data_IF_562047652934
#
_entry.id   IF_562047652934
#
_cell.length_a   1.000
_cell.length_b   1.000
_cell.length_c   1.000
_cell.angle_alpha   90.00
_cell.angle_beta   90.00
_cell.angle_gamma   90.00
#
_symmetry.space_group_name_H-M   'P 1'
#
loop_
_entity.id
_entity.type
_entity.pdbx_description
1 polymer ?
#
# COMPACT_ATOMS: atom_id res chain seq x y z
N UNK A 1 -16.98 -25.78 -18.26
CA UNK A 1 -15.69 -25.41 -19.44
C UNK A 1 -15.30 -23.42 -18.60
N UNK A 2 -16.58 -23.08 -19.36
CA UNK A 2 -16.20 -22.02 -19.24
C UNK A 2 -16.99 -21.11 -17.97
N UNK A 3 -17.35 -21.81 -16.98
CA UNK A 3 -18.04 -21.53 -15.75
C UNK A 3 -17.02 -21.89 -14.71
N UNK A 4 -15.85 -22.69 -15.12
CA UNK A 4 -14.31 -22.92 -14.04
C UNK A 4 -13.42 -22.05 -14.69
N UNK A 5 -13.30 -21.97 -15.36
CA UNK A 5 -12.12 -20.75 -16.08
C UNK A 5 -12.81 -18.82 -15.38
N UNK A 6 -13.84 -18.51 -15.17
CA UNK A 6 -14.46 -17.46 -14.92
C UNK A 6 -13.98 -17.50 -13.56
N UNK A 7 -14.35 -18.59 -12.35
CA UNK A 7 -14.08 -18.52 -11.21
C UNK A 7 -12.84 -18.81 -10.77
N UNK A 8 -11.87 -19.20 -11.73
CA UNK A 8 -10.48 -19.31 -11.60
C UNK A 8 -10.07 -17.78 -11.67
N UNK A 9 -10.50 -17.20 -12.64
CA UNK A 9 -10.18 -15.42 -12.71
C UNK A 9 -10.45 -14.24 -12.15
N UNK A 10 -11.92 -14.28 -11.64
CA UNK A 10 -12.29 -13.78 -10.60
C UNK A 10 -11.64 -12.75 -9.36
N UNK A 11 -11.05 -14.08 -8.17
CA UNK A 11 -10.72 -13.17 -7.31
C UNK A 11 -9.18 -12.55 -8.21
N UNK A 12 -8.57 -13.27 -8.89
CA UNK A 12 -7.19 -12.55 -9.22
C UNK A 12 -7.87 -10.71 -9.91
N UNK A 13 -8.66 -10.57 -10.94
CA UNK A 13 -9.23 -9.88 -10.77
C UNK A 13 -10.35 -8.48 -10.23
N UNK A 14 -10.51 -9.17 -9.18
CA UNK A 14 -11.09 -8.40 -7.76
C UNK A 14 -9.70 -7.74 -6.89
N UNK A 15 -8.56 -8.46 -6.94
CA UNK A 15 -7.43 -8.33 -6.31
C UNK A 15 -6.90 -7.18 -6.83
N UNK A 16 -6.38 -6.98 -8.26
CA UNK A 16 -6.50 -6.24 -9.05
C UNK A 16 -6.95 -4.96 -9.13
N UNK A 17 -8.16 -5.09 -9.54
CA UNK A 17 -9.21 -3.94 -9.29
C UNK A 17 -9.08 -3.09 -7.74
N UNK A 18 -8.80 -4.00 -6.43
CA UNK A 18 -8.80 -3.15 -5.27
C UNK A 18 -7.57 -2.46 -5.26
N UNK A 19 -6.44 -3.31 -5.15
CA UNK A 19 -4.69 -2.72 -5.59
C UNK A 19 -4.79 -1.14 -6.52
N UNK A 20 -5.17 -1.47 -7.61
CA UNK A 20 -5.63 -0.08 -8.27
C UNK A 20 -6.02 1.05 -7.55
N UNK A 21 -7.48 0.74 -6.89
CA UNK A 21 -7.87 1.51 -6.22
C UNK A 21 -7.35 1.98 -5.28
N UNK A 22 -6.59 1.53 -4.02
CA UNK A 22 -5.74 1.58 -2.73
C UNK A 22 -4.63 2.61 -3.58
N UNK A 23 -4.07 2.18 -4.38
CA UNK A 23 -2.73 3.26 -4.99
C UNK A 23 -3.36 4.39 -4.74
N UNK A 24 -4.34 4.50 -6.06
CA UNK A 24 -5.01 5.77 -6.99
C UNK A 24 -5.48 6.45 -5.60
N UNK A 25 -5.96 5.87 -4.50
CA UNK A 25 -6.61 6.75 -3.19
C UNK A 25 -5.34 7.20 -2.54
N UNK A 26 -4.03 6.50 -2.54
CA UNK A 26 -2.87 6.64 -1.44
C UNK A 26 -2.00 7.79 -2.28
N UNK A 27 -2.43 8.42 -4.15
CA UNK A 27 -2.07 9.10 -4.52
C UNK A 27 -2.88 10.50 -4.29
N UNK A 28 -3.41 10.18 -4.46
CA UNK A 28 -5.15 11.09 -4.34
C UNK A 28 -4.74 12.17 -2.64
N UNK A 29 -4.79 11.65 -2.05
CA UNK A 29 -4.42 11.74 -0.69
C UNK A 29 -3.05 12.18 -0.50
N UNK A 30 -2.35 12.04 -0.79
CA UNK A 30 -1.15 12.51 -0.95
C UNK A 30 -1.49 14.11 -1.60
N UNK A 31 -1.59 13.99 -2.78
CA UNK A 31 -1.91 14.99 -3.51
C UNK A 31 -2.39 16.24 -2.41
N UNK A 32 -3.77 15.60 -1.70
CA UNK A 32 -4.23 16.67 -1.07
C UNK A 32 -3.57 17.12 0.03
N UNK A 33 -2.70 16.21 0.72
CA UNK A 33 -2.03 16.39 1.58
C UNK A 33 -0.81 17.48 1.42
N UNK A 34 -0.05 17.18 0.17
CA UNK A 34 0.98 18.14 -0.37
C UNK A 34 0.26 19.42 -0.28
N UNK A 35 -1.18 19.68 -0.57
CA UNK A 35 -1.85 21.15 -0.92
C UNK A 35 -2.21 21.81 0.44
N UNK A 36 -2.63 21.05 1.60
CA UNK A 36 -3.14 21.07 2.52
C UNK A 36 -2.22 22.13 3.92
N UNK A 37 -0.69 20.96 3.70
CA UNK A 37 0.23 21.09 5.17
C UNK A 37 1.33 21.37 4.06
N UNK A 38 2.09 22.51 5.10
CA UNK A 38 3.65 22.69 4.33
C UNK A 38 4.36 21.22 4.68
N UNK A 39 4.96 21.35 4.02
CA UNK A 39 5.94 20.34 3.27
C UNK A 39 7.01 19.58 4.67
N UNK A 40 7.62 21.12 5.44
CA UNK A 40 8.30 20.76 6.54
C UNK A 40 7.74 20.84 8.17
N UNK A 41 6.43 20.23 7.82
CA UNK A 41 5.52 19.92 9.34
C UNK A 41 5.81 19.00 9.59
N UNK A 42 6.22 18.32 10.91
CA UNK A 42 6.28 17.15 11.13
C UNK A 42 4.78 15.87 11.17
N UNK A 43 3.72 16.88 11.01
CA UNK A 43 2.49 16.22 10.37
C UNK A 43 2.41 15.53 9.39
N UNK A 44 3.21 16.43 8.46
CA UNK A 44 3.25 16.06 6.54
C UNK A 44 3.98 14.90 6.79
N UNK A 45 4.92 14.47 7.44
CA UNK A 45 5.92 13.46 7.58
C UNK A 45 5.29 12.47 7.89
N UNK A 46 4.37 13.00 9.29
CA UNK A 46 3.75 11.42 10.00
C UNK A 46 2.64 11.12 8.94
N UNK A 47 1.91 11.98 7.75
CA UNK A 47 1.10 12.00 7.74
C UNK A 47 1.42 10.66 5.89
N UNK A 48 2.11 11.10 5.40
CA UNK A 48 2.78 10.31 4.33
C UNK A 48 3.41 9.27 4.53
N UNK A 49 3.91 8.95 5.64
CA UNK A 49 4.22 7.64 6.79
C UNK A 49 3.15 7.05 6.48
N UNK A 50 1.68 7.51 7.24
CA UNK A 50 0.97 6.69 7.61
C UNK A 50 0.02 6.35 6.42
N UNK A 51 0.19 7.16 5.82
CA UNK A 51 -0.60 6.83 3.85
C UNK A 51 -0.04 5.63 3.62
N UNK A 52 1.33 6.07 3.63
CA UNK A 52 2.34 4.59 2.74
C UNK A 52 2.04 3.54 3.76
N UNK A 53 2.18 3.39 4.76
CA UNK A 53 2.05 2.15 5.56
C UNK A 53 0.24 1.69 5.62
N UNK A 54 -0.62 2.57 5.68
CA UNK A 54 -2.18 1.96 5.02
C UNK A 54 -2.39 1.57 3.91
N UNK A 55 -1.55 1.44 2.74
CA UNK A 55 -1.44 1.07 1.76
C UNK A 55 -1.20 -0.47 1.89
N UNK A 56 -0.06 -0.27 2.34
CA UNK A 56 0.78 -1.61 2.12
C UNK A 56 -0.11 -2.77 3.36
N UNK A 57 -0.89 -2.10 4.29
CA UNK A 57 -1.02 -3.04 5.00
C UNK A 57 -2.72 -3.42 4.56
N UNK A 58 -3.54 -2.43 3.80
CA UNK A 58 -4.81 -3.11 2.78
C UNK A 58 -4.50 -4.29 1.79
N UNK A 59 -3.16 -4.11 1.06
CA UNK A 59 -3.16 -5.15 0.46
C UNK A 59 -2.57 -6.01 0.98
N UNK A 60 -2.32 -6.95 2.68
CA UNK A 60 -2.18 -7.76 3.09
C UNK A 60 -3.57 -8.55 3.52
N UNK A 61 -4.41 -7.81 3.62
CA UNK A 61 -5.99 -8.47 3.45
C UNK A 61 -6.18 -8.76 2.36
N UNK A 62 -6.24 -8.84 1.18
CA UNK A 62 -7.11 -9.36 0.05
C UNK A 62 -5.92 -10.49 -0.64
N UNK A 63 -4.37 -10.45 0.18
CA UNK A 63 -3.60 -11.50 0.16
C UNK A 63 -3.73 -13.14 0.18
N UNK A 64 -4.77 -12.69 1.43
CA UNK A 64 -5.15 -13.50 1.99
C UNK A 64 -6.24 -14.86 1.60
N UNK A 65 -7.20 -14.17 0.39
CA UNK A 65 -7.94 -14.89 -0.73
C UNK A 65 -7.16 -14.65 -2.12
N UNK A 66 -6.01 -14.73 -1.96
CA UNK A 66 -4.57 -15.61 -3.14
C UNK A 66 -4.36 -16.75 -2.51
N UNK A 67 -3.98 -16.64 -1.08
CA UNK A 67 -3.62 -18.16 -0.60
C UNK A 67 -4.55 -18.90 -1.12
N UNK A 68 -5.90 -18.50 -0.90
CA UNK A 68 -6.94 -19.78 -0.43
C UNK A 68 -7.19 -20.19 -1.85
N UNK A 69 -6.91 -19.36 -3.07
CA UNK A 69 -7.10 -19.81 -3.88
C UNK A 69 -6.00 -19.87 -5.48
N UNK A 70 -5.07 -19.65 -5.16
CA UNK A 70 -3.71 -20.14 -5.73
C UNK A 70 -2.63 -20.39 -5.14
N UNK A 71 -2.67 -20.65 -3.96
CA UNK A 71 -1.58 -20.96 -3.26
C UNK A 71 -0.97 -20.28 -2.40
N UNK A 72 0.41 -20.23 -1.78
CA UNK A 72 1.95 -19.62 -1.40
C UNK A 72 2.45 -18.82 -2.17
N UNK A 73 3.08 -19.62 -3.19
CA UNK A 73 3.86 -19.12 -4.21
C UNK A 73 2.92 -17.77 -4.99
N UNK A 74 2.10 -17.80 -5.23
CA UNK A 74 1.33 -16.56 -5.87
C UNK A 74 1.27 -15.68 -4.80
N UNK A 75 0.51 -15.98 -3.61
CA UNK A 75 1.28 -14.67 -2.57
C UNK A 75 2.20 -14.29 -2.55
N UNK A 76 3.64 -14.84 -2.59
CA UNK A 76 5.21 -14.50 -2.35
C UNK A 76 4.76 -13.60 -3.68
N UNK A 77 4.63 -13.96 -4.84
CA UNK A 77 4.15 -13.03 -5.75
C UNK A 77 4.27 -11.95 -6.12
N UNK A 78 2.68 -11.47 -5.29
CA UNK A 78 2.23 -10.59 -5.33
C UNK A 78 2.24 -9.72 -4.55
N UNK A 79 2.89 -10.10 -3.35
CA UNK A 79 3.45 -9.13 -2.31
C UNK A 79 4.71 -8.58 -2.60
N UNK A 80 5.40 -9.44 -3.10
CA UNK A 80 6.95 -9.01 -3.67
C UNK A 80 6.85 -7.93 -4.94
N UNK A 81 6.06 -8.15 -5.79
CA UNK A 81 5.16 -7.30 -6.59
C UNK A 81 4.60 -5.73 -6.35
N UNK A 82 3.59 -6.05 -5.46
CA UNK A 82 3.11 -4.77 -4.54
C UNK A 82 3.95 -3.94 -3.70
N UNK A 83 5.23 -4.65 -3.33
CA UNK A 83 5.88 -3.51 -2.26
C UNK A 83 6.88 -3.23 -2.71
N UNK A 84 7.36 -4.04 -4.25
CA UNK A 84 8.49 -3.04 -5.38
C UNK A 84 7.65 -1.79 -6.11
N UNK A 85 6.58 -2.32 -6.29
CA UNK A 85 5.61 -0.78 -6.91
C UNK A 85 5.40 -0.02 -5.75
N UNK A 86 4.75 0.15 -4.47
CA UNK A 86 4.94 0.58 -3.67
C UNK A 86 6.24 1.11 -3.39
N UNK A 87 7.52 0.86 -3.12
CA UNK A 87 8.87 1.22 -2.93
C UNK A 87 9.32 2.12 -3.78
N UNK A 88 8.73 2.09 -5.27
CA UNK A 88 8.71 2.99 -6.71
C UNK A 88 7.89 4.24 -6.64
N UNK A 89 6.47 4.14 -5.59
CA UNK A 89 5.65 5.23 -5.44
C UNK A 89 5.82 6.01 -4.20
N UNK A 90 6.33 5.67 -3.51
CA UNK A 90 6.81 5.53 -2.04
C UNK A 90 7.88 6.91 -1.72
N UNK A 91 8.61 6.87 -2.88
CA UNK A 91 9.15 8.58 -2.79
C UNK A 91 9.90 8.77 -1.95
N UNK A 92 10.18 7.64 -1.02
CA UNK A 92 11.34 7.70 0.24
C UNK A 92 11.02 7.94 1.56
N UNK A 93 9.24 7.28 1.49
CA UNK A 93 8.68 6.99 2.85
C UNK A 93 8.92 5.70 3.20
N UNK A 94 9.48 5.88 4.62
CA UNK A 94 10.26 4.36 5.46
C UNK A 94 9.01 3.54 5.65
N UNK A 95 7.69 3.57 4.83
CA UNK A 95 6.75 2.81 4.77
C UNK A 95 6.40 2.29 6.07
N UNK A 96 6.80 2.95 7.61
CA UNK A 96 6.57 3.05 8.84
C UNK A 96 6.24 4.10 9.94
N UNK A 97 4.91 4.40 10.36
CA UNK A 97 4.54 6.00 11.58
C UNK A 97 6.17 5.78 12.39
N UNK A 98 6.75 4.82 12.62
CA UNK A 98 7.76 4.39 13.90
C UNK A 98 8.84 5.75 13.32
N UNK A 99 9.17 5.29 12.05
CA UNK A 99 10.45 6.39 11.86
C UNK A 99 10.17 8.22 11.92
N UNK A 100 8.91 8.24 11.83
CA UNK A 100 8.54 9.84 12.36
C UNK A 100 8.70 10.31 13.78
N UNK A 101 7.88 9.36 14.45
CA UNK A 101 7.47 9.31 15.90
C UNK A 101 9.18 9.17 16.50
N UNK A 102 10.01 8.46 16.25
CA UNK A 102 11.22 8.06 16.67
C UNK A 102 12.17 9.41 16.68
N UNK A 103 11.94 9.71 15.13
CA UNK A 103 12.54 11.10 14.95
C UNK A 103 12.18 12.24 15.91
N UNK A 104 10.67 12.51 15.89
CA UNK A 104 10.41 13.37 17.18
C UNK A 104 10.56 13.59 18.33
N UNK A 105 10.77 12.03 19.06
CA UNK A 105 11.23 11.74 20.33
C UNK A 105 12.58 12.39 20.12
N UNK A 106 13.56 11.85 19.84
CA UNK A 106 14.74 12.41 19.15
C UNK A 106 15.15 13.78 18.98
N UNK A 107 14.21 14.31 18.53
CA UNK A 107 14.37 15.74 18.84
C UNK A 107 15.07 16.67 17.28
N UNK A 108 14.87 15.21 16.35
CA UNK A 108 15.72 15.70 14.80
C UNK A 108 14.88 16.36 14.27
N UNK A 109 13.37 16.00 14.09
CA UNK A 109 12.64 16.79 13.49
C UNK A 109 11.72 17.87 14.31
#
# INVERSE_FOLDING_TARGET
MISDDLTFYYPAISAVVFYITVFSMAEITRKILDKMVHKSSSLYIFAIELIATAQMCTCVYENSVMIRYYGPMAFFFTVTSLLTAGSFMNRGAFVSPLAPIEAFINGII
#
